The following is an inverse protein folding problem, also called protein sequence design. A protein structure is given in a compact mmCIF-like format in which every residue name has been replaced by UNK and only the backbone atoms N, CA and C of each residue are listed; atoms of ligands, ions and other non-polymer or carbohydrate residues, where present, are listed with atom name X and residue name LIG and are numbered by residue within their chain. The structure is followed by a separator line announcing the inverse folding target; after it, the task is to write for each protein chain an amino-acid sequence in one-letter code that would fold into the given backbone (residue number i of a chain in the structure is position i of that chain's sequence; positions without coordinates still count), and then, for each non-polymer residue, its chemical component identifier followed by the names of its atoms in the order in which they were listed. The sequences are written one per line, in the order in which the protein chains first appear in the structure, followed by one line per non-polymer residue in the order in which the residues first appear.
data_IF_868721168390
#
_entry.id   IF_868721168390
#
_cell.length_a   1.000
_cell.length_b   1.000
_cell.length_c   1.000
_cell.angle_alpha   90.00
_cell.angle_beta   90.00
_cell.angle_gamma   90.00
#
_symmetry.space_group_name_H-M   'P 1'
#
loop_
_entity.id
_entity.type
_entity.pdbx_description
1 polymer ?
#
# COMPACT_ATOMS: atom_id res chain seq x y z
N UNK A 1 -8.50 21.23 -9.11
CA UNK A 1 -7.29 20.09 -8.90
C UNK A 1 -6.79 19.46 -10.06
N UNK A 2 -5.42 19.83 -10.16
CA UNK A 2 -4.52 19.26 -11.15
C UNK A 2 -4.78 17.49 -11.29
N UNK A 3 -4.84 17.09 -12.74
CA UNK A 3 -4.69 15.48 -12.81
C UNK A 3 -4.00 15.10 -12.08
N UNK A 4 -2.27 15.32 -11.60
CA UNK A 4 -1.34 15.36 -11.21
C UNK A 4 -1.64 15.11 -9.54
N UNK A 5 -2.67 15.70 -9.04
CA UNK A 5 -3.05 15.56 -7.71
C UNK A 5 -3.97 15.11 -7.56
N UNK A 6 -4.92 14.75 -8.42
CA UNK A 6 -5.71 13.43 -8.38
C UNK A 6 -5.06 12.17 -8.31
N UNK A 7 -4.33 11.90 -8.58
CA UNK A 7 -2.74 10.54 -8.84
C UNK A 7 -2.23 10.32 -7.17
N UNK A 8 -2.53 11.80 -6.37
CA UNK A 8 -1.88 11.59 -5.11
C UNK A 8 -2.94 10.99 -3.99
N UNK A 9 -2.32 9.96 -3.02
CA UNK A 9 -3.14 9.35 -2.01
C UNK A 9 -2.45 9.80 -0.54
N UNK A 10 -2.93 9.08 0.24
CA UNK A 10 -2.36 8.76 1.40
C UNK A 10 -2.50 7.94 2.07
N UNK A 11 -1.67 7.08 3.20
CA UNK A 11 -1.58 5.60 3.95
C UNK A 11 -3.28 6.66 5.00
N UNK A 12 -3.69 5.63 5.31
CA UNK A 12 -4.85 5.97 6.80
C UNK A 12 -4.10 5.64 7.57
N UNK A 13 -4.37 6.62 8.98
CA UNK A 13 -3.75 6.70 10.21
C UNK A 13 -2.94 7.90 9.79
N UNK A 14 -2.88 8.48 8.43
CA UNK A 14 -1.45 9.81 8.47
C UNK A 14 -2.47 10.93 8.90
N UNK A 15 -3.47 10.93 8.97
CA UNK A 15 -4.21 11.98 9.71
C UNK A 15 -5.01 12.31 11.03
N UNK A 16 -4.89 10.93 11.75
CA UNK A 16 -5.33 10.77 12.63
C UNK A 16 -4.08 10.50 13.88
N UNK A 17 -4.50 10.78 15.04
CA UNK A 17 -3.19 10.66 16.33
C UNK A 17 -2.88 9.23 16.30
N UNK A 18 -1.80 9.12 16.87
CA UNK A 18 -1.10 7.76 16.70
C UNK A 18 -1.94 6.54 17.86
N UNK A 19 -1.95 5.26 17.46
CA UNK A 19 -2.40 4.35 17.62
C UNK A 19 -1.61 3.64 18.40
N UNK A 20 -1.31 3.68 19.70
CA UNK A 20 -0.30 2.64 20.68
C UNK A 20 1.02 3.15 20.62
N UNK A 21 1.57 4.93 20.23
CA UNK A 21 2.44 5.22 19.43
C UNK A 21 3.30 3.95 17.88
N UNK A 22 2.36 3.23 17.43
CA UNK A 22 2.64 2.91 16.10
C UNK A 22 2.76 3.93 15.08
N UNK A 23 3.59 4.10 13.93
CA UNK A 23 3.62 4.58 13.12
C UNK A 23 2.44 4.47 12.04
N UNK A 24 1.94 2.96 12.04
CA UNK A 24 0.99 2.61 11.18
C UNK A 24 0.15 1.47 12.32
N UNK A 25 -1.21 1.76 12.16
CA UNK A 25 -1.88 1.36 12.53
C UNK A 25 -3.72 1.53 11.90
N UNK A 26 -5.04 1.01 12.27
CA UNK A 26 -6.00 1.26 12.15
C UNK A 26 -6.66 2.23 12.83
N UNK A 27 -6.83 3.67 12.58
CA UNK A 27 -7.18 4.64 13.65
C UNK A 27 -8.63 4.23 14.26
N UNK A 28 -8.83 3.63 15.34
CA UNK A 28 -10.33 2.94 15.60
C UNK A 28 -11.09 4.24 15.78
N UNK A 29 -10.64 5.23 16.97
CA UNK A 29 -11.33 6.19 16.78
C UNK A 29 -11.37 7.47 16.31
N UNK A 30 -10.52 7.45 14.98
CA UNK A 30 -10.85 8.23 14.58
C UNK A 30 -10.40 8.20 12.98
N UNK A 31 -11.13 7.19 12.10
CA UNK A 31 -10.59 6.73 11.04
C UNK A 31 -11.82 7.58 9.82
N UNK A 32 -12.98 8.11 10.62
CA UNK A 32 -14.13 8.80 10.06
C UNK A 32 -13.60 10.53 9.57
N UNK A 33 -12.76 10.93 10.62
CA UNK A 33 -12.64 12.06 11.08
C UNK A 33 -11.60 12.34 9.52
N UNK A 34 -10.74 11.08 9.37
CA UNK A 34 -9.73 11.51 8.31
C UNK A 34 -10.52 11.89 6.89
N UNK A 35 -11.43 11.23 6.39
CA UNK A 35 -12.42 11.54 5.54
C UNK A 35 -12.26 13.48 4.80
N UNK A 36 -13.52 14.19 5.70
CA UNK A 36 -13.43 15.33 5.67
C UNK A 36 -11.73 16.47 6.01
N UNK A 37 -11.16 15.70 6.71
CA UNK A 37 -9.42 16.32 6.80
C UNK A 37 -8.77 16.03 5.24
N UNK A 38 -8.90 15.16 5.04
CA UNK A 38 -8.50 14.87 3.17
C UNK A 38 -8.92 15.76 2.29
N UNK A 39 -10.49 16.25 2.44
CA UNK A 39 -10.88 16.47 1.75
C UNK A 39 -10.40 18.01 1.97
N UNK A 40 -10.42 18.55 3.11
CA UNK A 40 -9.67 20.19 3.16
C UNK A 40 -8.39 19.95 2.85
N UNK A 41 -7.39 18.73 3.01
CA UNK A 41 -5.76 19.20 2.09
C UNK A 41 -6.31 18.87 0.47
N UNK A 42 -7.30 18.69 -0.04
CA UNK A 42 -7.62 18.25 -1.70
C UNK A 42 -6.67 17.00 -1.81
N UNK A 43 -6.57 16.45 -0.76
CA UNK A 43 -6.40 14.43 -1.32
C UNK A 43 -7.95 14.01 -1.49
N UNK A 44 -8.08 13.27 -2.63
CA UNK A 44 -9.17 12.38 -3.03
C UNK A 44 -8.70 10.60 -3.72
N UNK A 45 -7.52 10.43 -2.54
CA UNK A 45 -7.17 8.94 -2.57
C UNK A 45 -6.71 8.47 -1.13
N UNK A 46 -7.60 7.64 -0.41
CA UNK A 46 -7.23 7.51 0.82
C UNK A 46 -7.23 5.44 0.62
N UNK A 47 -5.47 5.05 1.04
CA UNK A 47 -4.82 3.78 1.30
C UNK A 47 -5.84 2.39 2.48
N UNK A 48 -6.50 2.23 2.61
CA UNK A 48 -7.27 1.51 4.11
C UNK A 48 -6.61 1.06 4.52
N UNK A 49 -6.06 0.95 6.03
CA UNK A 49 -5.31 0.20 6.72
C UNK A 49 -6.19 -0.91 7.18
N UNK A 50 -5.11 -2.36 7.43
CA UNK A 50 -5.95 -3.39 8.27
C UNK A 50 -5.09 -4.16 8.96
N UNK A 51 -5.33 -4.03 10.36
CA UNK A 51 -4.29 -5.18 11.44
C UNK A 51 -5.09 -6.46 11.43
N UNK A 52 -4.36 -7.24 11.80
CA UNK A 52 -4.59 -8.94 11.85
C UNK A 52 -5.58 -8.60 13.46
N UNK A 53 -4.87 -8.15 14.36
CA UNK A 53 -5.97 -8.12 15.55
C UNK A 53 -7.09 -6.85 15.09
N UNK A 54 -8.59 -7.91 15.51
CA UNK A 54 -9.56 -7.00 15.48
C UNK A 54 -10.37 -7.20 14.29
N UNK A 55 -9.78 -7.79 12.75
CA UNK A 55 -10.03 -8.00 11.61
C UNK A 55 -11.09 -7.68 11.49
N UNK A 56 -11.86 -8.65 11.95
CA UNK A 56 -13.03 -9.02 11.71
C UNK A 56 -14.41 -7.66 12.20
N UNK A 57 -14.13 -7.09 12.72
CA UNK A 57 -14.56 -5.81 13.55
C UNK A 57 -14.53 -4.57 12.52
N UNK A 58 -13.23 -4.39 12.18
CA UNK A 58 -12.62 -3.37 11.14
C UNK A 58 -14.19 -3.08 10.46
N UNK A 59 -14.38 -1.96 10.32
CA UNK A 59 -14.99 -1.47 9.50
C UNK A 59 -15.79 -1.65 8.03
N UNK A 60 -14.47 -1.90 7.45
CA UNK A 60 -14.07 -2.56 6.18
C UNK A 60 -14.48 -3.93 5.84
N UNK A 61 -14.88 -4.98 7.43
CA UNK A 61 -15.04 -6.47 7.05
C UNK A 61 -17.05 -6.45 7.51
N UNK A 62 -17.04 -5.60 7.53
CA UNK A 62 -18.78 -5.47 8.30
C UNK A 62 -19.74 -4.81 7.06
N UNK A 63 -20.91 -5.31 7.43
CA UNK A 63 -21.73 -4.49 6.05
C UNK A 63 -22.24 -3.02 6.87
N UNK A 64 -22.45 -2.72 8.02
CA UNK A 64 -22.29 -1.39 7.98
C UNK A 64 -21.64 -0.29 8.36
N UNK A 65 -20.42 -0.96 8.36
CA UNK A 65 -18.93 -0.47 8.28
C UNK A 65 -18.74 -0.09 6.55
N UNK A 66 -18.97 -1.29 5.77
CA UNK A 66 -19.09 -0.86 4.14
C UNK A 66 -20.15 0.34 3.64
N UNK A 67 -21.61 0.51 4.18
CA UNK A 67 -22.61 1.32 4.23
C UNK A 67 -21.41 2.73 4.31
N UNK A 68 -21.08 2.50 5.63
CA UNK A 68 -20.68 4.10 6.15
C UNK A 68 -19.51 4.77 5.01
N UNK A 69 -18.46 3.79 4.91
CA UNK A 69 -17.29 3.90 4.15
C UNK A 69 -17.81 4.73 2.55
N UNK A 70 -18.42 3.72 2.03
CA UNK A 70 -19.31 4.09 1.00
C UNK A 70 -19.77 5.76 0.84
N UNK A 71 -20.51 6.11 2.45
CA UNK A 71 -21.41 7.25 2.53
C UNK A 71 -20.12 8.26 2.84
N UNK A 72 -19.02 8.38 3.47
CA UNK A 72 -17.86 8.73 3.97
C UNK A 72 -17.02 9.55 2.62
N UNK A 73 -16.67 8.63 1.71
CA UNK A 73 -16.61 8.73 0.13
C UNK A 73 -17.09 9.73 -0.34
N UNK A 74 -18.20 9.17 -0.83
CA UNK A 74 -19.05 9.94 -1.84
C UNK A 74 -19.32 11.35 -1.25
N UNK A 75 -19.38 12.01 0.25
CA UNK A 75 -19.51 13.14 0.92
C UNK A 75 -18.28 14.04 0.65
N UNK A 76 -17.43 13.16 0.99
CA UNK A 76 -15.61 14.36 1.08
C UNK A 76 -14.86 14.01 -0.55
N UNK A 77 -15.82 13.00 -1.58
CA UNK A 77 -14.65 13.00 -2.38
C UNK A 77 -13.49 12.03 -2.43
N UNK A 78 -13.08 11.53 -1.45
CA UNK A 78 -12.08 10.91 -1.22
C UNK A 78 -12.91 9.22 -1.47
N UNK A 79 -11.93 8.55 -2.12
CA UNK A 79 -12.14 7.15 -2.68
C UNK A 79 -11.05 6.41 -1.91
N UNK A 80 -11.30 5.26 -2.14
CA UNK A 80 -10.24 3.77 -1.59
C UNK A 80 -9.66 3.19 -2.21
N UNK A 81 -8.73 3.55 -3.21
CA UNK A 81 -8.38 2.27 -4.44
C UNK A 81 -7.80 1.50 -4.09
N UNK A 82 -7.34 1.16 -2.76
CA UNK A 82 -6.19 0.05 -2.08
C UNK A 82 -6.09 0.02 -0.79
N UNK A 83 -5.55 -0.82 -0.60
CA UNK A 83 -5.99 -1.52 0.76
C UNK A 83 -4.54 -1.92 1.47
N UNK A 84 -3.90 -1.59 2.23
CA UNK A 84 -2.44 -1.92 3.19
C UNK A 84 -3.01 -3.25 3.73
N UNK A 85 -2.72 -4.66 3.34
CA UNK A 85 -2.91 -5.55 4.18
C UNK A 85 -1.72 -6.14 5.42
N UNK A 86 -1.55 -4.95 6.38
CA UNK A 86 -0.56 -5.17 7.55
C UNK A 86 -1.08 -6.51 8.41
N UNK A 87 -1.85 -7.04 8.13
CA UNK A 87 -2.45 -8.09 8.80
C UNK A 87 -2.00 -9.35 8.23
N UNK A 88 -1.53 -9.43 6.72
CA UNK A 88 -0.81 -10.67 6.61
C UNK A 88 0.74 -10.62 6.64
N UNK A 89 1.27 -9.42 6.88
CA UNK A 89 3.12 -9.32 7.74
C UNK A 89 2.80 -10.04 9.20
N UNK A 90 1.28 -9.01 9.82
CA UNK A 90 1.25 -9.86 11.16
C UNK A 90 1.26 -11.21 11.41
N UNK A 91 0.43 -12.17 10.37
CA UNK A 91 -0.20 -13.43 10.49
C UNK A 91 -0.13 -13.74 8.87
N UNK A 92 1.34 -13.70 8.42
CA UNK A 92 1.18 -14.69 7.03
C UNK A 92 1.16 -16.12 7.71
N UNK A 93 0.38 -16.44 6.28
CA UNK A 93 -0.34 -17.41 6.10
C UNK A 93 0.52 -18.54 5.53
N UNK A 94 1.35 -17.80 5.19
CA UNK A 94 2.81 -18.60 4.17
C UNK A 94 3.70 -19.74 5.26
N UNK A 95 3.59 -18.99 6.47
CA UNK A 95 4.36 -19.33 7.25
C UNK A 95 4.25 -20.85 8.49
N UNK A 96 2.92 -20.72 8.57
CA UNK A 96 2.02 -21.78 9.51
C UNK A 96 1.90 -22.92 9.20
N UNK A 97 1.16 -23.61 9.59
CA UNK A 97 0.80 -25.07 9.87
C UNK A 97 -1.00 -24.54 9.01
N UNK A 98 -1.09 -26.23 8.45
CA UNK A 98 -2.20 -26.14 7.60
C UNK A 98 -3.31 -25.91 7.96
N UNK A 99 -3.80 -26.10 9.97
CA UNK A 99 -5.12 -25.49 10.23
C UNK A 99 -5.21 -23.90 10.33
N UNK A 100 -4.11 -23.27 11.21
CA UNK A 100 -3.72 -21.98 11.53
C UNK A 100 -4.40 -21.27 9.62
N UNK A 101 -3.31 -21.56 8.92
CA UNK A 101 -3.39 -21.11 7.34
C UNK A 101 -4.97 -21.15 6.92
N UNK A 102 -5.92 -22.10 7.47
CA UNK A 102 -7.06 -22.20 6.44
C UNK A 102 -7.94 -21.06 7.16
N UNK A 103 -7.50 -20.50 8.63
CA UNK A 103 -8.71 -19.77 9.11
C UNK A 103 -8.17 -18.26 8.80
N UNK A 104 -6.54 -17.91 8.47
CA UNK A 104 -5.97 -16.89 7.96
C UNK A 104 -6.35 -16.83 5.92
N UNK A 105 -6.51 -17.67 5.61
CA UNK A 105 -6.84 -17.62 4.50
C UNK A 105 -8.56 -17.52 4.18
N UNK A 106 -9.29 -17.83 4.81
CA UNK A 106 -10.69 -17.20 5.25
C UNK A 106 -10.66 -15.93 5.37
N UNK A 107 -10.01 -14.98 6.27
CA UNK A 107 -9.95 -13.83 6.46
C UNK A 107 -9.13 -12.88 5.25
N UNK A 108 -7.92 -13.81 4.08
CA UNK A 108 -8.09 -13.39 2.86
C UNK A 108 -9.15 -12.97 2.06
N UNK A 109 -9.89 -14.52 2.44
CA UNK A 109 -11.05 -14.56 1.03
C UNK A 109 -12.37 -13.11 1.72
N UNK A 110 -12.71 -13.41 3.25
CA UNK A 110 -13.48 -11.98 3.13
C UNK A 110 -12.94 -10.70 2.97
N UNK A 111 -11.38 -10.35 2.95
CA UNK A 111 -10.94 -9.01 2.96
C UNK A 111 -11.06 -8.94 1.30
N UNK A 112 -10.89 -10.13 0.21
CA UNK A 112 -10.74 -9.48 -1.01
C UNK A 112 -12.63 -9.39 -1.84
N UNK A 113 -13.64 -10.11 -1.08
CA UNK A 113 -15.02 -9.96 -1.30
C UNK A 113 -15.88 -8.33 -0.40
N UNK A 114 -14.68 -7.82 0.65
CA UNK A 114 -15.01 -6.64 1.26
C UNK A 114 -14.76 -5.73 0.25
N UNK A 115 -13.37 -5.84 -0.48
CA UNK A 115 -12.67 -5.20 -1.33
C UNK A 115 -13.83 -4.46 -2.62
N UNK A 116 -13.51 -6.28 -2.74
CA UNK A 116 -14.61 -5.35 -4.40
C UNK A 116 -16.04 -5.31 -4.04
N UNK A 117 -16.81 -5.11 -2.93
CA UNK A 117 -18.31 -4.25 -2.15
C UNK A 117 -17.69 -2.54 -2.26
N UNK A 118 -17.15 -2.49 -2.20
CA UNK A 118 -17.10 -1.11 -2.20
C UNK A 118 -15.72 -0.14 -2.93
N UNK A 119 -15.42 -1.21 -3.86
CA UNK A 119 -14.38 -0.95 -5.00
C UNK A 119 -13.30 0.08 -5.13
N UNK A 120 -12.07 -1.22 -3.59
CA UNK A 120 -10.67 -0.80 -3.56
C UNK A 120 -10.37 -1.73 -5.05
N UNK A 121 -9.31 -1.98 -5.56
CA UNK A 121 -9.15 -2.59 -6.68
C UNK A 121 -7.50 -3.03 -6.52
N UNK A 122 -6.75 -2.82 -5.24
CA UNK A 122 -5.63 -3.31 -4.75
C UNK A 122 -5.38 -3.76 -3.46
N UNK A 123 -4.76 -5.13 -3.28
CA UNK A 123 -4.55 -5.37 -1.96
C UNK A 123 -3.25 -5.61 -1.91
N UNK A 124 -2.51 -4.95 -1.21
CA UNK A 124 -0.96 -4.89 -0.55
C UNK A 124 -0.52 -6.61 0.12
N UNK A 125 0.19 -6.97 -0.02
CA UNK A 125 0.06 -8.36 0.61
C UNK A 125 2.16 -7.51 1.52
N UNK A 126 2.10 -7.50 2.01
CA UNK A 126 3.67 -7.28 2.51
C UNK A 126 4.43 -8.01 2.82
N UNK A 127 5.55 -8.96 1.78
CA UNK A 127 6.48 -9.96 2.13
C UNK A 127 7.81 -9.39 2.52
N UNK A 128 7.49 -8.45 3.72
CA UNK A 128 8.52 -7.71 4.75
C UNK A 128 8.96 -7.90 5.84
N UNK A 129 9.50 -7.49 6.57
CA UNK A 129 9.95 -7.97 8.07
C UNK A 129 9.16 -9.47 8.49
N UNK A 130 7.82 -9.86 9.16
CA UNK A 130 7.40 -10.75 9.34
C UNK A 130 6.97 -11.16 8.46
N UNK A 131 6.47 -11.13 7.60
CA UNK A 131 5.92 -11.55 5.90
C UNK A 131 6.76 -11.79 5.18
N UNK A 132 8.44 -11.54 5.25
CA UNK A 132 9.99 -11.87 4.56
C UNK A 132 9.40 -13.61 4.46
N UNK A 133 9.55 -14.30 2.92
CA UNK A 133 9.83 -15.17 2.40
C UNK A 133 11.47 -15.84 2.79
N UNK A 134 11.79 -16.13 3.66
CA UNK A 134 12.49 -17.02 3.77
C UNK A 134 13.00 -18.50 3.79
N UNK A 135 12.16 -18.96 2.98
CA UNK A 135 12.31 -20.32 2.70
C UNK A 135 11.29 -20.54 1.23
N UNK A 136 11.69 -21.88 0.46
CA UNK A 136 11.31 -22.15 -0.79
C UNK A 136 9.67 -22.72 -0.49
N UNK A 137 9.51 -23.54 0.61
CA UNK A 137 8.17 -23.82 1.12
C UNK A 137 7.09 -23.07 1.28
N UNK A 138 7.67 -21.30 1.55
CA UNK A 138 7.06 -20.12 2.09
C UNK A 138 6.71 -19.70 0.95
N UNK A 139 7.47 -19.90 -0.12
CA UNK A 139 7.17 -18.96 -1.30
C UNK A 139 6.11 -20.24 -1.86
N UNK A 140 6.26 -21.56 -2.15
CA UNK A 140 5.25 -22.23 -3.05
C UNK A 140 3.82 -22.17 -2.03
N UNK A 141 4.13 -22.20 -1.09
CA UNK A 141 2.59 -22.06 -0.32
C UNK A 141 1.68 -21.10 -0.65
N UNK A 142 2.27 -19.93 -0.68
CA UNK A 142 1.61 -18.29 -1.06
C UNK A 142 1.34 -18.72 -2.37
N UNK A 143 2.32 -18.74 -3.26
CA UNK A 143 2.04 -19.11 -4.77
C UNK A 143 0.88 -19.84 -5.03
N UNK A 144 0.50 -21.21 -4.25
CA UNK A 144 -0.23 -22.03 -4.26
C UNK A 144 -1.72 -21.52 -3.77
N UNK A 145 -2.05 -20.62 -2.47
CA UNK A 145 -3.14 -20.11 -2.23
C UNK A 145 -3.50 -18.98 -2.78
N UNK A 146 -2.25 -18.21 -3.49
CA UNK A 146 -3.35 -17.25 -4.27
C UNK A 146 -3.19 -17.22 -5.91
N UNK A 147 -2.60 -18.17 -6.27
CA UNK A 147 -3.29 -18.82 -7.80
C UNK A 147 -4.45 -19.52 -7.69
N UNK A 148 -4.37 -20.51 -6.50
CA UNK A 148 -6.09 -20.88 -6.46
C UNK A 148 -7.23 -19.58 -6.33
N UNK A 149 -7.06 -18.66 -6.53
CA UNK A 149 -7.74 -17.21 -6.33
C UNK A 149 -8.25 -16.82 -7.47
N UNK A 150 -7.42 -17.09 -8.87
CA UNK A 150 -6.92 -15.81 -9.49
C UNK A 150 -8.28 -15.87 -10.52
N UNK A 151 -9.26 -16.73 -10.42
CA UNK A 151 -10.47 -16.73 -10.82
C UNK A 151 -11.36 -15.78 -10.52
N UNK A 152 -11.52 -15.89 -8.94
CA UNK A 152 -12.29 -14.98 -7.75
C UNK A 152 -11.91 -13.36 -7.88
N UNK A 153 -10.27 -12.99 -7.95
CA UNK A 153 -9.95 -12.12 -8.29
C UNK A 153 -10.37 -11.32 -9.45
N UNK A 154 -9.92 -11.85 -10.49
CA UNK A 154 -10.71 -11.65 -11.94
C UNK A 154 -11.84 -10.85 -11.74
N UNK A 155 -13.13 -12.22 -11.13
CA UNK A 155 -14.04 -11.92 -11.13
C UNK A 155 -14.62 -10.58 -9.79
N UNK A 156 -14.23 -10.34 -8.93
CA UNK A 156 -14.16 -9.31 -8.32
C UNK A 156 -13.50 -8.05 -8.36
N UNK A 157 -12.84 -7.61 -9.57
CA UNK A 157 -12.02 -7.05 -10.05
C UNK A 157 -10.95 -6.32 -8.73
N UNK A 158 -10.48 -7.43 -8.22
CA UNK A 158 -9.67 -7.18 -7.15
C UNK A 158 -8.09 -7.81 -7.65
N UNK A 159 -6.85 -6.85 -7.58
CA UNK A 159 -5.71 -7.20 -7.55
C UNK A 159 -4.89 -7.40 -6.23
N UNK A 160 -3.96 -8.64 -6.15
CA UNK A 160 -2.93 -8.53 -5.15
C UNK A 160 -1.44 -7.69 -5.89
N UNK A 161 -0.70 -7.05 -5.10
CA UNK A 161 0.13 -6.31 -5.58
C UNK A 161 1.00 -6.94 -4.11
N UNK A 162 2.32 -6.81 -4.11
CA UNK A 162 3.65 -7.54 -3.80
C UNK A 162 4.34 -6.65 -3.18
N UNK A 163 4.07 -6.15 -1.94
CA UNK A 163 5.56 -5.13 -1.30
C UNK A 163 6.46 -6.10 -0.88
N UNK A 164 7.74 -5.80 -1.37
CA UNK A 164 9.02 -7.08 -1.04
C UNK A 164 10.05 -6.57 -1.01
N UNK A 165 11.06 -6.76 0.02
CA UNK A 165 12.74 -6.68 0.40
C UNK A 165 13.14 -7.81 -0.33
N UNK A 166 12.54 -8.78 -1.62
CA UNK A 166 13.46 -9.24 -2.13
C UNK A 166 14.51 -8.04 -3.53
N UNK A 167 15.33 -8.82 -3.84
CA UNK A 167 16.30 -7.91 -4.79
C UNK A 167 15.63 -7.80 -5.91
N UNK A 168 16.30 -6.70 -7.20
CA UNK A 168 15.21 -6.26 -8.08
C UNK A 168 15.10 -7.51 -9.45
N UNK A 169 15.84 -8.30 -9.30
CA UNK A 169 15.95 -9.34 -9.96
C UNK A 169 15.17 -10.66 -9.53
N UNK A 170 15.55 -10.75 -7.95
CA UNK A 170 15.00 -11.99 -7.64
C UNK A 170 13.05 -11.74 -7.23
N UNK A 171 13.17 -10.37 -7.42
CA UNK A 171 11.21 -10.19 -7.56
C UNK A 171 11.01 -9.91 -8.73
N UNK A 172 11.67 -10.14 -9.83
CA UNK A 172 11.59 -10.11 -11.20
C UNK A 172 11.23 -11.51 -11.63
N UNK A 173 12.23 -12.14 -10.99
CA UNK A 173 11.88 -13.65 -11.29
C UNK A 173 10.77 -14.40 -10.25
N UNK A 174 10.35 -14.06 -8.90
CA UNK A 174 9.06 -14.14 -8.15
C UNK A 174 8.08 -13.84 -8.67
N UNK A 175 7.92 -12.48 -9.52
CA UNK A 175 6.66 -12.08 -10.37
C UNK A 175 5.98 -12.91 -11.67
N UNK A 176 7.42 -13.91 -11.95
CA UNK A 176 7.13 -14.71 -13.37
C UNK A 176 6.18 -15.86 -13.39
N UNK A 177 5.88 -16.14 -11.56
CA UNK A 177 4.59 -17.44 -11.72
C UNK A 177 3.49 -16.35 -11.31
N UNK A 178 3.30 -15.32 -11.59
CA UNK A 178 1.72 -14.91 -11.31
C UNK A 178 1.36 -13.64 -12.32
N UNK A 179 0.46 -14.47 -12.88
CA UNK A 179 -0.35 -13.27 -14.15
C UNK A 179 -0.81 -12.35 -13.59
N UNK A 180 -0.42 -11.11 -14.66
CA UNK A 180 -0.44 -10.07 -14.92
C UNK A 180 -1.48 -8.92 -14.83
N UNK A 181 -2.23 -10.13 -15.16
CA UNK A 181 -4.02 -9.21 -15.08
C UNK A 181 -4.45 -9.31 -13.13
N UNK A 182 -4.10 -9.89 -12.89
CA UNK A 182 -4.26 -9.98 -11.13
C UNK A 182 -3.47 -9.88 -10.33
N UNK A 183 -2.12 -9.62 -10.69
CA UNK A 183 -1.23 -9.60 -9.66
C UNK A 183 -0.25 -8.83 -10.63
N UNK A 184 0.54 -7.62 -9.33
CA UNK A 184 1.38 -6.60 -9.98
C UNK A 184 2.16 -6.18 -8.22
N UNK A 185 2.85 -4.82 -8.20
CA UNK A 185 3.95 -4.77 -7.69
C UNK A 185 3.06 -3.18 -6.82
N UNK A 186 3.42 -3.58 -5.47
CA UNK A 186 3.46 -2.47 -4.62
C UNK A 186 4.89 -1.96 -4.98
N UNK A 187 5.40 -0.71 -5.43
CA UNK A 187 6.82 -0.13 -5.14
C UNK A 187 7.24 0.90 -3.79
N UNK A 188 7.60 0.20 -2.83
CA UNK A 188 8.06 0.98 -1.71
C UNK A 188 9.12 2.01 -1.79
N UNK A 189 9.35 3.14 -2.09
CA UNK A 189 10.32 3.78 -2.12
C UNK A 189 11.61 4.21 -0.92
N UNK A 190 10.65 3.85 0.21
CA UNK A 190 11.17 3.78 1.41
C UNK A 190 11.92 2.52 1.74
N UNK A 191 11.65 1.63 1.54
CA UNK A 191 12.06 0.33 1.74
C UNK A 191 12.88 -0.08 1.15
N UNK A 192 13.38 0.41 -0.33
CA UNK A 192 14.02 0.22 -1.16
C UNK A 192 15.67 0.87 -0.64
N UNK A 193 14.98 2.14 -0.52
CA UNK A 193 16.25 2.70 0.07
C UNK A 193 16.72 2.07 1.15
N UNK A 194 16.00 1.54 2.23
CA UNK A 194 16.52 1.51 2.98
C UNK A 194 17.18 -0.07 2.95
N UNK A 195 16.98 -0.86 2.01
CA UNK A 195 17.70 -1.91 1.54
C UNK A 195 19.13 -1.58 0.89
N UNK A 196 19.15 -0.21 0.40
CA UNK A 196 20.03 0.01 -0.64
C UNK A 196 19.89 -0.29 -1.88
N UNK A 197 18.90 -0.47 -2.25
CA UNK A 197 18.13 -0.92 -4.21
C UNK A 197 18.63 0.35 -4.57
N UNK A 198 19.60 0.12 -5.98
CA UNK A 198 18.98 1.68 -6.91
C UNK A 198 18.06 1.40 -7.86
N UNK A 199 17.27 2.54 -7.79
CA UNK A 199 15.60 2.73 -8.44
C UNK A 199 15.87 2.50 -10.29
N UNK A 200 17.08 2.73 -10.62
CA UNK A 200 16.78 2.63 -12.27
C UNK A 200 17.09 0.90 -12.19
N UNK A 201 18.00 0.09 -11.25
CA UNK A 201 17.55 -1.21 -11.71
C UNK A 201 16.38 -1.94 -11.30
N UNK A 202 15.73 -1.44 -9.94
CA UNK A 202 14.66 -2.10 -9.82
C UNK A 202 13.56 -1.58 -11.28
N UNK A 203 13.23 -0.51 -11.51
CA UNK A 203 12.30 -0.27 -12.48
C UNK A 203 12.50 -0.42 -13.57
N UNK A 204 13.76 -0.83 -14.20
CA UNK A 204 14.24 -1.42 -15.18
C UNK A 204 13.98 -3.26 -15.25
N UNK A 205 13.81 -3.63 -14.34
CA UNK A 205 13.67 -4.91 -13.73
C UNK A 205 12.42 -5.27 -13.82
N UNK A 206 11.43 -4.62 -12.89
CA UNK A 206 9.83 -4.99 -13.15
C UNK A 206 8.52 -4.26 -12.85
N UNK A 207 9.10 -2.49 -14.33
CA UNK A 207 8.09 -1.29 -13.97
C UNK A 207 6.84 -2.03 -14.67
N UNK A 208 6.70 -2.80 -15.16
CA UNK A 208 5.62 -3.33 -16.44
C UNK A 208 4.83 -3.58 -15.10
N UNK A 209 5.03 -4.25 -14.05
CA UNK A 209 4.79 -5.16 -13.04
C UNK A 209 4.06 -4.20 -11.82
N UNK A 210 4.44 -2.78 -11.74
CA UNK A 210 3.98 -1.31 -10.65
C UNK A 210 2.75 -1.25 -11.21
N UNK A 211 2.03 -2.00 -9.78
CA UNK A 211 0.18 -0.96 -9.95
C UNK A 211 0.26 -0.46 -8.77
N UNK A 212 0.67 -0.26 -7.60
CA UNK A 212 0.70 1.20 -6.89
C UNK A 212 2.03 1.52 -6.42
N UNK A 213 2.18 2.55 -5.91
CA UNK A 213 3.84 2.98 -5.06
C UNK A 213 3.59 3.75 -3.95
N UNK A 214 3.90 3.10 -2.86
CA UNK A 214 4.43 3.82 -1.44
C UNK A 214 5.00 4.76 -2.07
N UNK A 215 5.01 6.36 -1.69
CA UNK A 215 5.92 7.13 -1.41
C UNK A 215 5.90 7.73 -0.03
N UNK A 216 7.65 6.98 0.24
CA UNK A 216 8.08 6.92 1.93
C UNK A 216 10.04 7.39 1.96
N UNK A 217 10.09 8.09 2.80
CA UNK A 217 11.92 8.11 2.70
C UNK A 217 12.43 7.30 3.95
N UNK A 218 13.76 6.61 4.00
CA UNK A 218 13.78 5.92 5.02
C UNK A 218 15.38 6.41 4.80
N UNK A 219 16.36 6.01 5.85
CA UNK A 219 17.47 5.79 6.06
C UNK A 219 17.76 4.50 5.77
N UNK A 220 19.08 4.63 5.17
CA UNK A 220 19.58 2.91 4.72
C UNK A 220 19.57 2.38 5.72
N UNK A 221 19.59 1.43 6.25
CA UNK A 221 19.36 0.04 7.48
C UNK A 221 18.54 0.84 8.30
N UNK A 222 17.76 1.28 8.37
CA UNK A 222 17.24 2.44 9.29
C UNK A 222 15.34 2.56 9.44
N UNK A 223 15.22 3.57 9.69
CA UNK A 223 13.61 3.87 9.88
C UNK A 223 13.27 5.11 9.02
N UNK A 224 12.53 5.36 8.70
CA UNK A 224 10.94 6.23 7.84
C UNK A 224 11.08 7.92 8.85
N UNK A 225 11.49 8.72 7.77
CA UNK A 225 12.37 9.61 7.69
C UNK A 225 11.52 10.71 7.16
N UNK A 226 10.86 11.69 7.18
CA UNK A 226 10.38 12.75 6.42
C UNK A 226 11.21 12.85 5.26
N UNK A 227 10.09 13.06 4.13
CA UNK A 227 10.07 13.09 2.84
C UNK A 227 11.70 14.22 2.26
N UNK A 228 12.35 13.40 1.42
CA UNK A 228 14.10 14.23 1.21
C UNK A 228 14.77 14.29 2.21
N UNK A 229 14.96 13.53 3.62
CA UNK A 229 15.77 13.50 4.49
C UNK A 229 16.22 12.35 4.38
N UNK A 230 16.27 11.43 3.76
CA UNK A 230 16.44 10.02 3.85
C UNK A 230 17.28 9.68 2.38
N UNK A 231 17.43 8.23 2.36
CA UNK A 231 18.11 8.12 1.06
C UNK A 231 17.29 6.87 -0.02
N UNK A 232 15.88 7.62 -0.67
CA UNK A 232 15.58 7.08 -1.22
C UNK A 232 15.53 7.56 -2.50
N UNK A 233 16.17 9.26 -3.11
CA UNK A 233 16.52 9.89 -3.89
C UNK A 233 14.95 9.94 -4.69
N UNK A 234 14.14 10.94 -4.22
CA UNK A 234 12.48 10.63 -4.78
C UNK A 234 12.43 11.21 -6.03
N UNK A 235 12.86 12.67 -6.49
CA UNK A 235 13.10 13.24 -7.59
C UNK A 235 13.55 11.75 -8.97
N UNK A 236 14.22 11.69 -8.64
CA UNK A 236 14.86 10.44 -9.40
C UNK A 236 14.16 9.26 -9.51
N UNK A 237 13.88 9.06 -8.68
CA UNK A 237 12.73 7.45 -8.48
C UNK A 237 11.52 8.07 -9.11
N UNK A 238 10.77 8.69 -8.65
CA UNK A 238 9.42 8.96 -9.75
C UNK A 238 9.36 9.68 -10.72
N UNK A 239 10.57 9.66 -11.27
CA UNK A 239 10.84 10.48 -12.59
C UNK A 239 11.25 8.75 -13.23
N UNK A 240 11.48 8.17 -12.87
CA UNK A 240 11.87 6.82 -13.39
C UNK A 240 10.78 6.17 -13.84
N UNK A 241 9.77 6.06 -12.63
CA UNK A 241 8.42 5.59 -12.66
C UNK A 241 7.85 6.02 -13.77
N UNK A 242 7.78 7.70 -13.55
CA UNK A 242 6.83 8.09 -14.58
C UNK A 242 7.31 7.78 -15.91
N UNK A 243 8.92 7.63 -16.58
CA UNK A 243 8.76 7.41 -17.75
C UNK A 243 8.82 5.99 -17.97
N UNK A 244 8.85 5.20 -17.21
CA UNK A 244 8.45 3.86 -17.65
C UNK A 244 7.22 3.66 -18.25
N UNK A 245 6.01 4.26 -18.19
CA UNK A 245 5.03 4.86 -18.46
C UNK A 245 3.80 4.67 -17.35
N UNK A 246 4.09 4.63 -15.96
CA UNK A 246 2.92 4.79 -15.20
C UNK A 246 2.62 5.31 -14.98
N UNK A 247 0.82 5.27 -14.77
CA UNK A 247 -0.49 6.18 -14.73
C UNK A 247 -1.13 6.17 -13.39
N UNK A 248 -0.71 4.84 -12.48
CA UNK A 248 -1.58 4.32 -11.20
C UNK A 248 -1.27 5.58 -10.49
N UNK A 249 -1.38 5.17 -8.77
CA UNK A 249 -1.30 6.39 -8.02
C UNK A 249 -0.19 6.44 -7.39
N UNK A 250 -0.21 7.36 -6.53
CA UNK A 250 1.06 7.71 -5.04
C UNK A 250 0.86 7.64 -3.88
N UNK A 251 0.55 6.75 -2.96
CA UNK A 251 0.20 6.59 -1.75
C UNK A 251 1.27 7.30 -0.23
N UNK A 252 1.50 8.52 -0.13
CA UNK A 252 2.15 9.11 1.05
C UNK A 252 1.85 8.14 2.12
N UNK A 253 3.01 7.12 2.35
CA UNK A 253 2.98 6.73 3.70
C UNK A 253 4.58 7.14 4.35
N UNK A 254 4.44 8.38 4.51
CA UNK A 254 5.37 9.32 5.31
C UNK A 254 5.40 8.91 6.54
N UNK A 255 6.58 9.86 7.02
CA UNK A 255 6.54 9.74 8.68
C UNK A 255 5.96 10.71 9.08
N UNK A 256 5.63 10.50 10.40
CA UNK A 256 4.46 11.63 11.08
C UNK A 256 5.01 12.74 11.58
N UNK A 257 4.46 14.00 11.64
CA UNK A 257 5.15 14.92 11.73
C UNK A 257 5.47 15.21 13.62
N UNK A 258 6.71 15.60 13.66
CA UNK A 258 7.38 15.34 15.20
C UNK A 258 6.41 16.55 16.00
N UNK A 259 6.16 17.70 15.51
CA UNK A 259 5.27 18.75 16.27
C UNK A 259 3.67 18.60 16.30
N UNK A 260 3.17 17.34 15.87
CA UNK A 260 2.00 16.87 15.60
C UNK A 260 1.21 17.71 14.61
N UNK A 261 1.42 18.33 13.95
CA UNK A 261 1.16 18.79 12.81
C UNK A 261 0.95 17.85 11.54
N UNK A 262 0.25 16.85 12.00
CA UNK A 262 0.25 15.70 10.89
C UNK A 262 -0.64 15.95 9.23
N UNK A 263 -1.33 17.00 9.49
CA UNK A 263 -2.35 17.68 8.21
C UNK A 263 -1.44 18.53 7.35
N UNK A 264 -0.31 19.43 8.24
CA UNK A 264 -0.05 20.42 7.86
C UNK A 264 1.40 19.20 7.16
N UNK A 265 2.15 18.66 7.50
CA UNK A 265 2.84 17.83 6.91
C UNK A 265 2.91 16.75 5.82
N UNK A 266 1.19 16.56 5.90
CA UNK A 266 1.46 15.72 4.91
C UNK A 266 0.82 16.04 3.47
N UNK A 267 0.12 17.50 3.54
CA UNK A 267 0.03 18.97 2.62
C UNK A 267 1.21 18.88 2.22
N UNK A 268 2.49 19.26 2.36
CA UNK A 268 3.58 19.35 1.96
C UNK A 268 4.52 18.26 1.40
N UNK A 269 4.31 17.38 1.58
CA UNK A 269 4.65 15.77 1.33
C UNK A 269 3.46 15.44 -0.32
N UNK A 270 2.51 16.24 0.31
CA UNK A 270 1.81 16.06 -1.01
C UNK A 270 2.07 16.70 -2.76
N UNK A 271 2.68 18.62 -1.84
CA UNK A 271 3.28 19.46 -2.59
C UNK A 271 4.02 18.83 -3.43
N UNK A 272 5.64 17.97 -2.32
CA UNK A 272 6.65 17.74 -3.47
C UNK A 272 6.35 16.71 -4.09
N UNK A 273 5.73 15.65 -3.71
CA UNK A 273 5.26 14.58 -4.44
C UNK A 273 4.71 15.18 -5.96
N UNK A 274 4.04 15.81 -6.01
CA UNK A 274 2.97 16.58 -7.01
C UNK A 274 4.59 17.54 -7.85
N UNK A 275 5.35 18.16 -7.34
CA UNK A 275 6.05 19.07 -7.97
C UNK A 275 7.63 17.64 -8.91
N UNK A 276 7.88 16.35 -8.43
CA UNK A 276 8.69 15.50 -8.75
C UNK A 276 7.72 14.85 -9.76
N UNK A 277 6.64 14.59 -9.79
CA UNK A 277 5.69 13.99 -11.48
C UNK A 277 5.65 14.89 -12.19
N UNK A 278 5.44 16.06 -12.16
CA UNK A 278 5.78 17.51 -13.02
C UNK A 278 6.44 17.44 -13.79
N UNK A 279 7.53 17.84 -12.90
CA UNK A 279 9.51 17.74 -13.24
C UNK A 279 9.84 16.49 -14.17
N UNK A 280 8.77 15.31 -13.87
CA UNK A 280 9.06 14.22 -14.51
C UNK A 280 8.65 14.15 -16.04
N UNK A 281 7.55 15.40 -16.43
CA UNK A 281 6.86 15.23 -17.66
C UNK A 281 7.43 16.60 -18.92
N UNK A 282 8.62 17.12 -18.20
CA UNK A 282 9.55 18.04 -18.85
C UNK A 282 10.62 17.33 -19.50
#
# INVERSE_FOLDING_TARGET
MTATLQRIGFMQGRLSALVDGKIQAFPWNEWREEFPRAKELGLTRMEWTIDQERLRENPLTTEQGQQEILALSRQNGVRIPSLTGDCFMQAPFWKVDAVVRDALVADLDLLIAACSRIGIEFVVIPLVDNGKIERESESDTLKRVLLARQESLTKQNVKIVFESDLPPRELATFMNAFPPSVFGINYDSGNSASLGYDSKEEIAAYAPRILNVHVKDRIRGGTTVPLGSGNADLAKTIRLIERSGYKGQYILQTARAADGDHAGALARYRDMTAGWIEDAAR
#
